data_IF_699452263891
#
_entry.id   IF_699452263891
#
_cell.length_a   1.000
_cell.length_b   1.000
_cell.length_c   1.000
_cell.angle_alpha   90.00
_cell.angle_beta   90.00
_cell.angle_gamma   90.00
#
_symmetry.space_group_name_H-M   'P 1'
#
loop_
_entity.id
_entity.type
_entity.pdbx_description
1 polymer ?
#
# COMPACT_ATOMS: atom_id res chain seq x y z
N UNK A 1 -25.05 12.22 -1.08
CA UNK A 1 -25.29 10.46 -1.72
C UNK A 1 -26.28 10.38 -2.85
N UNK A 2 -27.50 11.11 -2.56
CA UNK A 2 -28.53 10.89 -2.99
C UNK A 2 -28.29 11.20 -4.95
N UNK A 3 -27.57 12.13 -5.25
CA UNK A 3 -27.25 12.89 -6.47
C UNK A 3 -26.53 12.05 -7.17
N UNK A 4 -25.57 11.19 -6.54
CA UNK A 4 -24.70 10.05 -7.47
C UNK A 4 -25.05 8.87 -7.18
N UNK A 5 -26.03 8.89 -6.68
CA UNK A 5 -26.93 6.97 -7.03
C UNK A 5 -27.85 7.20 -7.96
N UNK A 6 -28.45 8.73 -7.96
CA UNK A 6 -28.87 9.17 -9.43
C UNK A 6 -28.60 9.26 -10.80
N UNK A 7 -27.35 9.14 -10.55
CA UNK A 7 -26.49 9.09 -11.70
C UNK A 7 -26.09 8.10 -12.13
N UNK A 8 -25.73 6.92 -11.01
CA UNK A 8 -25.29 5.80 -11.11
C UNK A 8 -26.55 4.93 -11.54
N UNK A 9 -27.77 5.04 -11.53
CA UNK A 9 -29.66 4.55 -11.96
C UNK A 9 -29.53 5.02 -13.19
N UNK A 10 -28.72 5.97 -13.65
CA UNK A 10 -29.67 6.41 -15.05
C UNK A 10 -28.28 5.56 -15.83
N UNK A 11 -27.22 4.50 -15.53
CA UNK A 11 -26.88 3.87 -16.68
C UNK A 11 -27.98 2.87 -17.55
N UNK A 12 -27.83 2.99 -18.56
CA UNK A 12 -28.74 2.00 -19.65
C UNK A 12 -27.85 1.17 -20.88
N UNK A 13 -26.53 1.12 -20.26
CA UNK A 13 -25.12 0.31 -21.58
C UNK A 13 -24.31 -0.01 -20.28
N UNK A 14 -24.97 -1.47 -20.47
CA UNK A 14 -23.82 -2.24 -19.34
C UNK A 14 -23.08 -3.44 -20.21
N UNK A 15 -21.95 -3.88 -20.67
CA UNK A 15 -21.33 -4.69 -20.98
C UNK A 15 -20.34 -6.24 -19.68
N UNK A 16 -20.97 -6.73 -20.26
CA UNK A 16 -20.26 -8.08 -19.11
C UNK A 16 -19.03 -8.34 -19.76
N UNK A 17 -18.01 -8.69 -19.10
CA UNK A 17 -17.06 -9.81 -19.38
C UNK A 17 -17.03 -10.97 -18.50
N UNK A 18 -17.12 -12.27 -19.45
CA UNK A 18 -16.94 -13.05 -18.97
C UNK A 18 -15.76 -13.87 -19.15
N UNK A 19 -15.12 -14.24 -19.80
CA UNK A 19 -13.97 -14.14 -19.64
C UNK A 19 -12.76 -13.79 -18.82
N UNK A 20 -12.55 -14.63 -18.21
CA UNK A 20 -11.33 -14.27 -17.19
C UNK A 20 -9.71 -14.45 -18.00
N UNK A 21 -8.87 -13.97 -17.71
CA UNK A 21 -7.86 -13.81 -18.11
C UNK A 21 -6.62 -14.16 -17.41
N UNK A 22 -6.33 -13.54 -16.01
CA UNK A 22 -5.32 -13.61 -15.18
C UNK A 22 -5.17 -15.05 -14.42
N UNK A 23 -6.16 -15.87 -14.09
CA UNK A 23 -5.88 -17.23 -13.11
C UNK A 23 -5.83 -18.28 -14.14
N UNK A 24 -4.89 -19.07 -14.24
CA UNK A 24 -4.34 -20.13 -15.12
C UNK A 24 -4.96 -21.35 -14.51
N UNK A 25 -5.45 -21.51 -13.23
CA UNK A 25 -5.37 -23.06 -12.34
C UNK A 25 -7.06 -22.63 -12.10
N UNK A 26 -7.49 -23.88 -12.62
CA UNK A 26 -8.67 -24.00 -12.67
C UNK A 26 -9.38 -24.35 -11.45
N UNK A 27 -8.89 -24.98 -10.45
CA UNK A 27 -9.20 -25.87 -9.17
C UNK A 27 -9.14 -23.95 -8.37
N UNK A 28 -8.06 -23.17 -8.74
CA UNK A 28 -7.97 -22.51 -8.04
C UNK A 28 -8.94 -21.03 -8.39
N UNK A 29 -9.49 -20.64 -9.81
CA UNK A 29 -10.67 -20.16 -10.25
C UNK A 29 -12.00 -20.79 -9.65
N UNK A 30 -12.02 -21.91 -9.64
CA UNK A 30 -13.42 -22.16 -8.82
C UNK A 30 -13.52 -21.98 -7.35
N UNK A 31 -12.54 -22.06 -6.85
CA UNK A 31 -12.34 -21.40 -5.50
C UNK A 31 -12.76 -20.05 -5.06
N UNK A 32 -11.65 -19.23 -6.20
CA UNK A 32 -12.30 -18.01 -6.01
C UNK A 32 -13.75 -17.34 -6.35
N UNK A 33 -14.23 -18.22 -7.43
CA UNK A 33 -15.46 -17.41 -7.77
C UNK A 33 -16.80 -18.24 -6.19
N UNK A 34 -16.19 -19.03 -5.93
CA UNK A 34 -16.99 -19.62 -4.75
C UNK A 34 -16.96 -18.72 -3.88
N UNK A 35 -15.51 -18.12 -3.41
CA UNK A 35 -15.35 -17.14 -2.43
C UNK A 35 -15.81 -15.85 -3.32
N UNK A 36 -16.08 -15.28 -4.24
CA UNK A 36 -17.21 -14.29 -4.36
C UNK A 36 -18.72 -14.30 -4.36
N UNK A 37 -18.90 -15.69 -4.13
CA UNK A 37 -20.55 -15.67 -4.17
C UNK A 37 -21.10 -15.72 -2.53
N UNK A 38 -19.90 -16.26 -2.01
CA UNK A 38 -19.79 -16.19 -0.38
C UNK A 38 -20.43 -17.78 0.07
N UNK A 39 -19.64 -18.63 -0.96
CA UNK A 39 -20.84 -20.12 -1.06
C UNK A 39 -18.92 -20.81 -0.87
N UNK A 40 -17.82 -20.89 -0.32
CA UNK A 40 -16.76 -21.16 -0.07
C UNK A 40 -16.71 -22.19 0.69
N UNK A 41 -16.13 -23.81 0.32
CA UNK A 41 -16.39 -25.16 0.89
C UNK A 41 -15.10 -25.21 1.72
N UNK A 42 -15.28 -26.29 2.88
CA UNK A 42 -14.62 -26.69 3.60
C UNK A 42 -13.12 -27.37 2.68
N UNK A 43 -13.45 -27.53 1.36
CA UNK A 43 -12.53 -28.22 0.43
C UNK A 43 -11.59 -26.91 0.63
N UNK A 44 -12.29 -25.55 -0.34
CA UNK A 44 -11.66 -24.64 -0.13
C UNK A 44 -10.64 -23.73 0.86
N UNK A 45 -11.09 -24.21 1.90
CA UNK A 45 -10.16 -23.86 3.10
C UNK A 45 -8.98 -24.76 3.15
N UNK A 46 -9.43 -26.28 3.29
CA UNK A 46 -8.46 -27.33 3.25
C UNK A 46 -6.98 -26.45 2.39
N UNK A 47 -7.57 -26.40 0.92
CA UNK A 47 -6.74 -25.80 -0.24
C UNK A 47 -6.26 -24.78 0.14
N UNK A 48 -6.76 -23.63 0.71
CA UNK A 48 -5.95 -22.17 1.39
C UNK A 48 -4.66 -22.71 2.45
N UNK A 49 -5.30 -23.55 2.89
CA UNK A 49 -4.53 -23.97 4.29
C UNK A 49 -3.18 -25.23 3.78
N UNK A 50 -3.06 -25.92 2.97
CA UNK A 50 -1.74 -26.08 2.37
C UNK A 50 -0.91 -25.01 1.78
N UNK A 51 -1.32 -23.88 2.01
CA UNK A 51 -0.56 -22.26 1.41
C UNK A 51 0.18 -21.55 2.87
N UNK A 52 -0.36 -22.30 4.33
CA UNK A 52 -0.04 -21.02 5.48
C UNK A 52 1.45 -21.71 5.68
N UNK A 53 2.54 -20.73 6.00
CA UNK A 53 3.67 -21.00 6.27
C UNK A 53 4.10 -21.77 7.62
N UNK A 54 5.07 -22.02 7.34
CA UNK A 54 5.03 -23.81 8.72
C UNK A 54 4.16 -25.23 7.95
N UNK A 55 3.54 -24.76 6.81
CA UNK A 55 2.79 -26.85 6.50
C UNK A 55 4.39 -27.32 6.20
N UNK A 56 4.06 -28.42 6.49
CA UNK A 56 5.35 -29.52 6.09
C UNK A 56 5.76 -29.92 4.71
N UNK A 57 4.74 -29.75 4.37
CA UNK A 57 4.49 -29.87 2.87
C UNK A 57 5.01 -28.67 1.77
N UNK A 58 4.76 -27.75 2.60
CA UNK A 58 5.62 -26.43 1.98
C UNK A 58 7.15 -25.86 1.65
N UNK A 59 7.29 -25.98 0.70
CA UNK A 59 8.73 -26.17 0.30
C UNK A 59 9.12 -24.55 0.22
N UNK A 60 8.61 -23.97 0.68
CA UNK A 60 8.69 -22.30 0.59
C UNK A 60 9.96 -21.41 1.72
N UNK A 61 10.77 -21.00 0.52
CA UNK A 61 11.77 -20.30 1.53
C UNK A 61 11.56 -18.55 1.60
N UNK A 62 11.08 -17.82 2.78
CA UNK A 62 11.24 -16.48 2.57
C UNK A 62 12.38 -15.69 2.28
N UNK A 63 13.22 -16.50 1.99
CA UNK A 63 14.91 -15.65 2.30
C UNK A 63 15.16 -16.08 0.92
N UNK A 64 14.71 -16.35 0.11
CA UNK A 64 15.17 -16.85 -1.02
C UNK A 64 14.16 -15.98 -2.60
N UNK A 65 14.72 -16.20 -3.18
CA UNK A 65 14.19 -15.39 -4.58
C UNK A 65 13.02 -16.99 -4.68
N UNK A 66 11.97 -16.86 -5.46
CA UNK A 66 11.41 -15.85 -5.33
C UNK A 66 10.41 -14.77 -4.34
N UNK A 67 10.61 -15.57 -3.30
CA UNK A 67 9.56 -15.14 -1.95
C UNK A 67 10.67 -14.11 -1.05
N UNK A 68 11.58 -13.84 -1.36
CA UNK A 68 12.02 -12.82 -0.60
C UNK A 68 11.88 -10.92 -1.58
N UNK A 69 10.99 -11.74 -2.35
CA UNK A 69 10.71 -10.55 -3.20
C UNK A 69 9.35 -10.35 -3.35
N UNK A 70 8.46 -11.19 -3.27
CA UNK A 70 7.38 -11.50 -2.94
C UNK A 70 6.61 -9.65 -2.07
N UNK A 71 5.30 -8.83 -1.96
CA UNK A 71 5.05 -8.16 -1.59
C UNK A 71 4.07 -8.71 -0.44
N UNK A 72 3.98 -8.54 0.79
CA UNK A 72 3.21 -8.19 1.63
C UNK A 72 1.85 -7.91 1.88
N UNK A 73 0.90 -8.43 1.65
CA UNK A 73 -0.64 -7.41 1.86
C UNK A 73 -1.08 -7.55 2.46
N UNK A 74 -1.60 -6.33 3.31
CA UNK A 74 -1.71 -6.02 4.64
C UNK A 74 -3.43 -5.43 4.80
N UNK A 75 -4.16 -5.00 5.56
CA UNK A 75 -5.57 -4.58 5.70
C UNK A 75 -5.29 -3.15 6.11
N UNK A 76 -3.98 -3.00 6.96
CA UNK A 76 -4.02 -1.51 7.58
C UNK A 76 -2.96 -0.43 7.05
N UNK A 77 -3.09 0.44 6.79
CA UNK A 77 -1.63 1.42 6.22
C UNK A 77 -0.68 1.61 7.60
N UNK A 78 -1.23 1.84 8.60
CA UNK A 78 -0.84 1.65 9.96
C UNK A 78 0.85 0.20 9.79
N UNK A 79 0.28 -0.66 9.63
CA UNK A 79 0.87 -1.99 9.50
C UNK A 79 1.43 -2.29 8.46
N UNK A 80 0.99 -1.71 7.86
CA UNK A 80 2.09 -1.75 6.17
C UNK A 80 3.13 -0.65 6.44
N UNK A 81 3.04 0.31 6.67
CA UNK A 81 4.34 1.63 7.24
C UNK A 81 4.63 0.42 8.52
N UNK A 82 4.77 0.02 9.28
CA UNK A 82 5.60 -0.91 10.47
C UNK A 82 6.21 -1.91 9.65
N UNK A 83 5.74 -3.37 8.95
CA UNK A 83 5.97 -3.69 8.07
C UNK A 83 7.53 -3.04 7.27
N UNK A 84 6.96 -2.30 6.22
CA UNK A 84 7.75 -1.54 5.70
C UNK A 84 8.97 -0.96 6.27
N UNK A 85 8.80 -0.41 7.13
CA UNK A 85 9.94 0.67 8.43
C UNK A 85 10.96 -1.30 8.89
N UNK A 86 10.41 -1.99 9.73
CA UNK A 86 11.35 -2.84 10.15
C UNK A 86 11.52 -3.84 8.72
N UNK A 87 11.11 -3.97 7.78
CA UNK A 87 12.22 -5.11 6.33
C UNK A 87 13.65 -3.39 6.21
N UNK A 88 13.24 -2.44 5.93
CA UNK A 88 14.00 -1.51 5.26
C UNK A 88 15.25 -1.67 6.47
N UNK A 89 14.97 -2.12 8.19
CA UNK A 89 15.84 -1.76 9.12
C UNK A 89 16.88 -3.42 9.21
N UNK A 90 16.19 -4.39 8.51
CA UNK A 90 16.37 -5.77 8.55
C UNK A 90 17.45 -5.92 7.08
N UNK A 91 17.27 -5.15 6.28
CA UNK A 91 17.98 -5.57 5.42
C UNK A 91 19.36 -4.33 5.41
N UNK A 92 19.44 -2.88 5.85
CA UNK A 92 20.03 -2.55 6.25
C UNK A 92 21.05 -3.57 7.49
N UNK A 93 20.98 -4.25 8.39
CA UNK A 93 21.43 -4.82 9.32
C UNK A 93 21.94 -6.39 8.16
N UNK A 94 20.86 -6.79 7.93
CA UNK A 94 22.04 -7.98 6.42
C UNK A 94 22.83 -7.82 5.39
N UNK A 95 23.10 -6.37 4.93
CA UNK A 95 23.52 -5.99 4.48
C UNK A 95 25.19 -5.12 5.01
N UNK A 96 24.93 -5.19 6.64
CA UNK A 96 25.80 -4.69 7.60
C UNK A 96 26.32 -2.97 7.50
N UNK A 97 24.91 -2.14 6.69
CA UNK A 97 25.08 -1.36 6.58
C UNK A 97 24.14 -0.16 7.89
N UNK A 98 24.72 1.31 8.24
CA UNK A 98 24.11 1.86 9.01
C UNK A 98 22.59 2.02 8.64
N UNK A 99 22.16 1.81 9.24
CA UNK A 99 20.33 2.36 8.55
C UNK A 99 20.07 4.07 8.22
N UNK A 100 19.91 4.32 7.52
CA UNK A 100 19.21 5.56 6.80
C UNK A 100 18.17 6.15 6.94
N UNK A 101 17.93 7.10 7.57
CA UNK A 101 16.36 7.39 7.77
C UNK A 101 16.63 9.22 7.40
N UNK A 102 15.52 9.29 6.38
CA UNK A 102 15.23 10.46 5.55
C UNK A 102 14.33 11.19 6.96
N UNK A 103 14.07 12.59 7.33
CA UNK A 103 13.34 13.19 8.09
C UNK A 103 12.53 14.17 7.84
N UNK A 104 11.53 14.42 7.26
CA UNK A 104 10.47 15.48 6.73
C UNK A 104 10.74 16.84 7.55
N UNK A 105 10.74 17.54 6.85
CA UNK A 105 10.87 19.06 6.98
C UNK A 105 9.22 19.59 7.03
N UNK A 106 8.91 19.95 8.77
CA UNK A 106 7.51 20.16 9.02
C UNK A 106 7.47 22.02 9.55
N UNK A 107 6.41 22.50 8.82
CA UNK A 107 6.23 24.23 8.76
C UNK A 107 4.49 24.24 9.43
N UNK A 108 4.65 25.47 10.46
CA UNK A 108 3.65 25.68 10.59
C UNK A 108 3.91 27.15 10.23
N UNK A 109 2.63 28.40 9.28
CA UNK A 109 2.70 29.30 8.93
C UNK A 109 4.09 29.93 8.12
N UNK A 110 4.74 28.99 7.96
CA UNK A 110 5.78 29.74 6.99
C UNK A 110 6.92 29.27 8.40
N UNK A 111 6.71 28.76 9.56
CA UNK A 111 7.75 28.60 9.96
C UNK A 111 8.25 27.09 10.46
N UNK A 112 9.20 27.08 10.61
CA UNK A 112 9.92 25.65 10.81
C UNK A 112 9.51 25.19 12.28
N UNK A 113 8.80 23.87 12.74
CA UNK A 113 8.58 23.11 13.90
C UNK A 113 9.94 22.64 14.59
N UNK A 114 10.32 23.43 15.56
CA UNK A 114 11.82 22.81 15.99
C UNK A 114 11.26 22.17 17.50
N UNK A 115 10.35 22.77 18.18
CA UNK A 115 10.31 22.13 20.05
C UNK A 115 9.54 20.28 19.02
N UNK A 116 10.50 19.98 19.96
CA UNK A 116 10.88 18.20 19.85
C UNK A 116 9.53 17.74 20.19
N UNK A 117 8.42 17.50 21.30
CA UNK A 117 7.01 17.32 21.45
C UNK A 117 6.40 17.65 20.17
N UNK A 118 5.66 18.30 19.74
CA UNK A 118 5.19 19.03 18.68
C UNK A 118 6.12 18.27 17.26
N UNK A 119 7.13 18.53 16.87
CA UNK A 119 8.01 18.27 15.73
C UNK A 119 7.83 16.38 15.51
N UNK A 120 7.80 15.36 16.92
CA UNK A 120 7.90 14.38 17.38
C UNK A 120 6.30 13.56 16.64
N UNK A 121 5.30 14.61 17.10
CA UNK A 121 3.51 14.10 17.16
C UNK A 121 3.56 14.16 15.80
N UNK A 122 4.03 15.19 15.00
CA UNK A 122 3.70 15.63 13.79
C UNK A 122 4.45 14.74 12.79
N UNK A 123 5.77 14.12 13.08
CA UNK A 123 6.58 12.98 12.12
C UNK A 123 5.60 11.58 12.56
N UNK A 124 5.56 11.18 13.88
CA UNK A 124 4.66 9.93 13.69
C UNK A 124 3.12 9.77 13.15
N UNK A 125 2.74 10.91 12.38
CA UNK A 125 1.23 11.04 11.92
C UNK A 125 1.21 9.88 10.37
N UNK A 126 0.36 9.19 10.94
CA UNK A 126 0.59 7.63 9.57
C UNK A 126 0.00 9.10 8.35
N UNK A 127 1.37 8.01 7.14
CA UNK A 127 1.38 8.63 5.76
C UNK A 127 0.34 9.31 4.93
N UNK A 128 -0.84 7.97 5.09
CA UNK A 128 -2.00 8.19 4.76
C UNK A 128 -3.01 9.75 5.23
N UNK A 129 -2.32 9.95 6.16
CA UNK A 129 -3.12 11.93 6.82
C UNK A 129 -2.25 12.43 6.19
N UNK A 130 -1.16 12.28 5.94
CA UNK A 130 0.04 13.68 4.97
C UNK A 130 -0.15 13.72 3.65
N UNK A 131 -0.67 13.46 3.31
CA UNK A 131 -0.92 13.45 1.66
C UNK A 131 0.30 12.48 0.99
N UNK A 132 0.26 10.72 1.51
CA UNK A 132 1.28 10.44 1.25
C UNK A 132 2.98 10.41 1.56
N UNK A 133 3.33 11.59 2.18
CA UNK A 133 4.18 12.21 2.24
C UNK A 133 4.60 11.71 4.00
N UNK A 134 5.53 10.83 3.96
CA UNK A 134 6.14 9.75 5.49
C UNK A 134 7.20 11.02 6.65
N UNK A 135 6.67 10.78 8.01
CA UNK A 135 7.71 11.75 8.46
C UNK A 135 8.88 11.24 8.61
N UNK A 136 8.95 10.09 8.97
CA UNK A 136 10.64 9.15 8.41
C UNK A 136 10.56 8.24 7.44
N UNK A 137 11.42 8.54 6.36
CA UNK A 137 11.36 7.29 5.53
C UNK A 137 12.84 6.54 5.65
N UNK A 138 13.15 5.48 5.90
CA UNK A 138 14.07 4.54 6.14
C UNK A 138 14.07 4.26 4.64
N UNK A 139 15.90 4.22 4.28
CA UNK A 139 16.13 3.98 3.10
C UNK A 139 17.23 2.82 3.34
N UNK A 140 17.69 1.94 2.28
CA UNK A 140 18.58 1.36 1.99
C UNK A 140 18.96 0.89 0.38
N UNK A 141 20.50 0.79 -0.19
CA UNK A 141 20.18 0.59 -1.32
C UNK A 141 19.33 -1.09 -1.86
N UNK A 142 18.79 -0.63 -3.22
CA UNK A 142 18.12 -1.81 -3.51
C UNK A 142 17.25 -2.22 -3.22
N UNK A 143 16.24 -1.01 -2.20
CA UNK A 143 15.07 -1.93 -1.71
C UNK A 143 13.94 -1.62 -2.67
N UNK A 144 12.79 -1.95 -2.55
CA UNK A 144 11.81 -1.40 -3.68
C UNK A 144 10.90 -0.51 -3.01
N UNK A 145 10.61 0.68 -3.79
CA UNK A 145 10.03 2.32 -3.09
C UNK A 145 9.16 2.17 -4.48
N UNK A 146 7.90 2.87 -3.88
CA UNK A 146 6.69 3.11 -4.68
C UNK A 146 6.57 5.12 -4.72
N UNK A 147 6.77 5.65 -6.21
CA UNK A 147 6.19 6.89 -5.70
C UNK A 147 4.73 7.06 -5.20
N UNK A 148 4.63 8.28 -4.52
CA UNK A 148 3.54 8.66 -3.81
C UNK A 148 2.57 9.88 -4.42
N UNK A 149 3.52 10.29 -5.37
CA UNK A 149 2.56 11.38 -6.57
C UNK A 149 2.85 11.46 -7.63
N UNK A 150 2.38 12.03 -8.60
CA UNK A 150 2.45 12.44 -10.55
C UNK A 150 4.08 12.88 -10.45
N UNK A 151 4.57 12.60 -11.32
CA UNK A 151 6.52 13.05 -11.17
C UNK A 151 6.55 13.53 -12.89
N UNK A 152 5.98 12.53 -13.57
CA UNK A 152 6.20 12.53 -14.85
C UNK A 152 5.11 11.65 -15.78
N UNK A 153 4.08 11.40 -15.62
CA UNK A 153 2.96 10.75 -15.94
C UNK A 153 3.42 10.05 -17.49
N UNK A 154 3.86 10.90 -18.19
CA UNK A 154 4.27 10.63 -19.66
C UNK A 154 5.14 9.72 -20.14
N UNK A 155 6.30 9.63 -19.14
CA UNK A 155 7.30 8.51 -18.48
C UNK A 155 6.69 7.27 -17.61
N UNK A 156 5.40 7.38 -17.71
CA UNK A 156 5.23 6.54 -16.81
C UNK A 156 5.35 6.72 -14.88
N UNK A 157 5.89 7.73 -14.93
CA UNK A 157 6.10 8.17 -13.20
C UNK A 157 4.90 8.53 -12.75
N UNK A 158 4.10 7.67 -11.52
CA UNK A 158 2.33 8.57 -11.81
C UNK A 158 2.48 7.91 -10.42
N UNK A 159 1.85 8.55 -9.30
CA UNK A 159 1.43 7.53 -8.19
C UNK A 159 1.08 6.24 -7.94
N UNK A 160 1.94 5.49 -7.61
CA UNK A 160 1.60 3.59 -7.16
C UNK A 160 3.05 3.39 -8.60
N UNK A 161 3.69 3.78 -9.16
CA UNK A 161 4.83 3.46 -9.93
C UNK A 161 5.75 3.10 -8.91
N UNK A 162 6.25 1.92 -9.22
CA UNK A 162 7.00 1.01 -8.37
C UNK A 162 8.86 1.27 -8.97
N UNK A 163 9.65 1.34 -7.60
CA UNK A 163 10.66 1.41 -8.38
C UNK A 163 12.01 0.78 -7.69
N UNK A 164 13.63 0.93 -7.94
CA UNK A 164 14.56 0.46 -6.89
C UNK A 164 15.37 1.73 -6.30
N UNK A 165 15.49 1.85 -5.03
CA UNK A 165 16.20 2.98 -4.74
C UNK A 165 17.27 2.75 -4.84
N UNK A 166 18.55 3.62 -5.01
CA UNK A 166 20.04 3.71 -5.37
C UNK A 166 20.63 3.98 -4.61
N UNK A 167 20.22 5.60 -4.08
CA UNK A 167 20.89 6.12 -3.60
C UNK A 167 20.64 7.86 -3.16
N UNK A 168 20.67 8.32 -1.50
CA UNK A 168 20.16 9.31 -1.24
C UNK A 168 21.31 10.72 -1.73
N UNK A 169 20.81 11.47 -2.47
CA UNK A 169 21.77 12.38 -2.32
C UNK A 169 21.30 13.59 -1.37
N UNK A 170 22.34 14.03 -0.40
CA UNK A 170 22.22 14.99 0.86
C UNK A 170 23.50 15.77 0.67
N UNK A 171 23.17 17.17 2.19
CA UNK A 171 24.29 17.38 2.35
C UNK A 171 24.71 17.22 3.62
N UNK A 172 26.00 16.32 4.19
CA UNK A 172 26.59 16.19 5.27
C UNK A 172 25.95 16.89 6.76
N UNK A 173 26.02 17.89 6.33
CA UNK A 173 26.00 19.02 7.68
C UNK A 173 24.74 18.49 7.77
N UNK A 174 24.00 18.07 7.12
CA UNK A 174 22.23 17.55 7.71
C UNK A 174 22.25 15.86 8.43
N UNK A 175 23.32 15.51 8.92
CA UNK A 175 23.37 14.35 9.27
C UNK A 175 23.29 14.42 10.83
N UNK A 176 22.27 13.58 11.40
CA UNK A 176 22.29 13.65 13.04
C UNK A 176 21.95 12.37 13.40
N UNK A 177 23.07 12.22 14.42
CA UNK A 177 23.40 10.49 15.16
C UNK A 177 22.20 10.46 16.12
N UNK A 178 21.39 11.50 16.71
CA UNK A 178 20.77 11.68 17.90
C UNK A 178 19.94 12.34 17.24
N UNK A 179 18.90 11.76 17.07
CA UNK A 179 17.35 12.19 16.77
C UNK A 179 16.81 11.04 18.00
N UNK A 180 16.13 11.50 18.54
CA UNK A 180 15.55 10.90 20.14
C UNK A 180 14.11 9.90 19.59
N UNK A 181 14.34 8.83 18.59
CA UNK A 181 13.33 8.37 18.25
C UNK A 181 13.73 6.74 18.76
N UNK A 182 12.48 6.28 19.23
CA UNK A 182 12.47 5.01 20.11
C UNK A 182 12.63 3.89 18.86
N UNK A 183 11.79 4.04 17.62
CA UNK A 183 11.60 2.89 16.48
C UNK A 183 13.09 2.90 15.80
N UNK A 184 13.63 3.77 15.82
CA UNK A 184 15.44 3.21 15.09
C UNK A 184 16.61 3.02 15.94
N UNK A 185 17.63 1.90 15.48
CA UNK A 185 18.88 2.03 16.14
C UNK A 185 19.33 3.20 16.23
N UNK A 186 20.08 2.77 17.35
CA UNK A 186 20.79 3.85 17.95
C UNK A 186 21.86 4.64 17.41
N UNK A 187 22.59 3.58 16.26
CA UNK A 187 23.35 3.69 15.16
C UNK A 187 22.76 4.39 13.84
N UNK A 188 21.49 4.35 13.85
CA UNK A 188 20.79 5.37 12.70
C UNK A 188 21.43 6.48 12.48
N UNK A 189 21.47 6.93 10.74
CA UNK A 189 21.84 8.17 10.18
C UNK A 189 20.23 8.66 10.00
N UNK A 190 20.28 10.00 10.66
CA UNK A 190 18.95 10.83 10.30
C UNK A 190 19.48 11.89 9.13
N UNK A 191 18.75 12.29 8.03
CA UNK A 191 18.84 13.20 7.43
C UNK A 191 17.87 14.32 7.34
N UNK A 192 17.92 15.23 7.57
CA UNK A 192 16.97 16.25 7.73
C UNK A 192 16.99 17.42 6.20
N UNK A 193 18.33 17.22 5.25
CA UNK A 193 18.20 18.32 4.10
C UNK A 193 18.41 17.10 3.15
N UNK A 194 17.55 16.39 2.55
CA UNK A 194 17.89 15.47 1.04
C UNK A 194 17.64 16.52 0.22
N UNK A 195 18.52 16.46 -0.81
CA UNK A 195 18.37 17.40 -2.07
C UNK A 195 17.49 16.15 -3.22
N UNK A 196 17.62 14.78 -3.61
CA UNK A 196 17.43 14.01 -3.74
C UNK A 196 17.24 12.88 -3.84
N UNK A 197 16.35 11.81 -4.47
CA UNK A 197 16.68 10.32 -4.44
C UNK A 197 17.00 9.72 -5.63
N UNK A 198 17.93 8.89 -6.11
CA UNK A 198 17.80 8.20 -7.59
C UNK A 198 17.39 7.27 -7.47
N UNK A 199 16.45 6.90 -8.22
CA UNK A 199 15.25 5.66 -7.95
C UNK A 199 15.60 4.97 -9.15
N UNK A 200 15.72 3.74 -9.95
CA UNK A 200 15.58 3.18 -11.14
C UNK A 200 13.89 2.84 -10.92
N UNK A 201 13.80 2.81 -12.26
CA UNK A 201 12.19 2.81 -12.57
C UNK A 201 12.23 2.09 -13.74
N UNK A 202 12.37 0.28 -13.93
CA UNK A 202 12.88 -0.70 -15.18
C UNK A 202 11.53 -0.48 -16.15
N UNK A 203 10.32 -0.07 -15.69
CA UNK A 203 8.78 0.14 -16.52
C UNK A 203 9.44 1.66 -17.31
N UNK A 204 9.69 2.71 -16.98
CA UNK A 204 9.42 3.92 -17.33
C UNK A 204 9.99 3.86 -19.09
N UNK A 205 9.08 4.51 -19.38
CA UNK A 205 9.35 4.79 -21.06
C UNK A 205 9.66 6.08 -21.22
N UNK A 206 11.23 6.10 -20.79
CA UNK A 206 12.30 6.79 -21.26
C UNK A 206 13.15 6.33 -22.63
N UNK A 207 13.32 7.16 -23.63
CA UNK A 207 13.49 6.28 -24.96
C UNK A 207 15.26 5.65 -24.62
N UNK A 208 15.75 4.79 -25.26
CA UNK A 208 17.12 4.51 -25.08
C UNK A 208 17.69 4.85 -25.91
N UNK A 209 17.43 5.80 -26.89
CA UNK A 209 18.22 6.74 -27.86
C UNK A 209 19.73 7.41 -27.38
N UNK A 210 18.92 7.79 -26.06
CA UNK A 210 20.16 8.66 -25.39
C UNK A 210 21.21 7.85 -24.89
N UNK A 211 21.72 6.71 -26.01
CA UNK A 211 22.79 5.67 -25.57
C UNK A 211 23.74 5.77 -24.61
N UNK A 212 24.27 6.59 -24.17
CA UNK A 212 25.18 6.82 -23.25
C UNK A 212 24.41 6.81 -21.52
N UNK A 213 23.45 6.95 -21.28
CA UNK A 213 22.71 6.77 -19.89
C UNK A 213 21.26 5.39 -20.21
N UNK A 214 22.66 4.60 -20.25
CA UNK A 214 21.33 3.12 -19.85
C UNK A 214 20.59 3.29 -18.48
N UNK A 215 21.12 3.69 -17.87
CA UNK A 215 20.23 4.02 -16.93
C UNK A 215 18.67 4.76 -16.13
N UNK A 216 17.54 3.89 -16.38
CA UNK A 216 16.39 4.39 -15.88
C UNK A 216 16.58 4.81 -14.50
N UNK A 217 17.33 5.23 -14.31
CA UNK A 217 17.65 6.13 -12.56
C UNK A 217 17.19 7.00 -12.75
N UNK A 218 16.63 7.92 -11.73
CA UNK A 218 15.57 9.15 -11.92
C UNK A 218 15.93 9.92 -11.19
N UNK A 219 16.18 11.52 -11.02
CA UNK A 219 16.40 11.57 -9.25
C UNK A 219 14.79 11.88 -9.01
N UNK A 220 14.72 11.60 -8.29
CA UNK A 220 13.11 12.19 -7.38
C UNK A 220 13.97 13.41 -6.52
N UNK A 221 13.14 14.59 -6.50
CA UNK A 221 13.16 15.52 -5.62
C UNK A 221 12.11 15.46 -4.49
N UNK A 222 12.63 16.60 -3.30
CA UNK A 222 11.40 16.65 -2.13
C UNK A 222 10.47 17.09 -2.76
N UNK A 223 9.02 16.89 -2.51
CA UNK A 223 7.71 17.49 -2.59
C UNK A 223 6.77 17.76 -1.60
N UNK A 224 6.06 19.50 -1.99
CA UNK A 224 5.39 20.16 -0.75
C UNK A 224 4.16 19.27 -0.69
N UNK A 225 3.68 19.19 0.48
CA UNK A 225 2.28 19.01 0.42
C UNK A 225 1.76 19.54 2.44
N UNK A 226 0.34 19.89 1.91
CA UNK A 226 -0.08 20.48 3.16
C UNK A 226 -1.12 19.29 3.45
N UNK A 227 -1.02 19.01 5.01
CA UNK A 227 -2.13 18.29 5.87
C UNK A 227 -2.74 19.19 7.20
N UNK A 228 -3.89 18.27 7.55
CA UNK A 228 -4.27 19.07 8.94
C UNK A 228 -3.81 18.07 10.20
N UNK A 229 -3.07 18.69 11.04
CA UNK A 229 -3.35 17.90 12.20
C UNK A 229 -3.89 17.93 13.30
N UNK A 230 -4.18 17.36 14.13
CA UNK A 230 -5.34 17.57 15.53
C UNK A 230 -4.71 17.83 16.62
N UNK A 231 -4.78 18.78 17.20
CA UNK A 231 -3.41 19.89 18.76
C UNK A 231 -3.58 18.73 19.38
N UNK A 232 -4.90 17.75 19.24
CA UNK A 232 -5.42 17.09 20.53
C UNK A 232 -4.18 15.88 20.48
N UNK A 233 -3.44 15.59 19.46
CA UNK A 233 -2.24 14.44 19.35
C UNK A 233 -1.26 14.48 20.39
N UNK A 234 -1.22 16.10 20.30
CA UNK A 234 -0.13 16.70 21.55
C UNK A 234 -0.50 16.33 23.21
N UNK A 235 -1.87 16.02 23.46
CA UNK A 235 -2.67 16.07 24.62
C UNK A 235 -1.97 14.61 25.32
N UNK A 236 -1.62 14.65 26.48
CA UNK A 236 -1.46 12.97 27.14
C UNK A 236 -2.92 12.48 27.14
N UNK A 237 -3.39 11.27 27.01
CA UNK A 237 -4.69 10.99 27.09
C UNK A 237 -5.54 11.33 28.48
N UNK A 238 -4.75 11.28 29.39
CA UNK A 238 -5.32 11.48 30.94
C UNK A 238 -6.00 12.89 30.99
N UNK A 239 -5.24 14.10 30.12
CA UNK A 239 -5.88 15.03 30.10
C UNK A 239 -6.46 15.83 28.97
N UNK A 240 -6.70 14.88 27.91
CA UNK A 240 -7.95 15.02 27.11
C UNK A 240 -9.21 14.35 27.75
N UNK A 241 -9.31 13.76 28.38
CA UNK A 241 -10.56 13.13 29.21
C UNK A 241 -11.04 14.34 30.14
N UNK A 242 -10.01 14.86 30.42
CA UNK A 242 -10.21 15.83 31.83
C UNK A 242 -10.54 17.14 31.37
N UNK A 243 -10.18 17.69 30.03
CA UNK A 243 -10.32 18.92 29.22
C UNK A 243 -11.99 18.61 28.82
N UNK A 244 -13.06 18.95 28.91
CA UNK A 244 -14.48 19.57 28.50
C UNK A 244 -13.32 20.18 27.26
N UNK A 245 -13.10 19.89 26.11
CA UNK A 245 -12.42 20.78 25.17
C UNK A 245 -13.89 21.62 24.22
N UNK A 246 -14.06 22.25 24.59
CA UNK A 246 -15.17 23.58 24.07
C UNK A 246 -14.90 22.84 22.25
N UNK A 247 -15.88 23.70 21.61
CA UNK A 247 -16.31 23.99 20.31
C UNK A 247 -15.75 24.39 19.29
N UNK A 248 -14.05 24.98 19.93
CA UNK A 248 -12.90 25.53 18.98
C UNK A 248 -12.25 24.42 18.64
N UNK A 249 -11.92 25.04 16.60
CA UNK A 249 -11.27 23.95 16.10
C UNK A 249 -10.01 23.73 16.27
N UNK A 250 -9.59 22.72 16.47
CA UNK A 250 -8.48 21.67 16.73
C UNK A 250 -7.53 21.48 15.97
N UNK A 251 -8.16 21.79 14.66
CA UNK A 251 -6.92 21.01 13.81
C UNK A 251 -6.12 22.02 12.94
N UNK A 252 -5.19 22.29 12.61
CA UNK A 252 -4.09 23.26 12.27
C UNK A 252 -3.48 22.88 10.67
N UNK A 253 -3.22 23.46 9.82
CA UNK A 253 -2.53 23.43 8.96
C UNK A 253 -1.11 23.38 8.80
N UNK A 254 -0.29 22.11 8.47
CA UNK A 254 1.08 21.95 8.53
C UNK A 254 1.51 21.30 7.36
N UNK A 255 2.37 22.59 6.92
CA UNK A 255 3.18 22.20 5.82
C UNK A 255 4.60 21.21 5.59
N UNK A 256 4.65 20.10 5.13
CA UNK A 256 5.34 19.43 5.09
C UNK A 256 6.23 19.22 3.92
N UNK A 257 7.72 19.16 4.07
CA UNK A 257 8.72 18.96 2.87
C UNK A 257 9.21 17.42 3.11
N UNK A 258 9.04 16.64 2.37
CA UNK A 258 9.37 14.57 1.86
C UNK A 258 9.90 14.38 0.78
N UNK A 259 10.45 13.55 0.73
CA UNK A 259 10.77 12.73 -0.27
C UNK A 259 9.51 11.88 -0.85
N UNK A 260 8.56 12.23 -1.76
CA UNK A 260 7.42 11.35 -2.33
C UNK A 260 7.91 10.07 -2.80
N UNK A 261 8.40 9.34 -1.96
CA UNK A 261 8.17 8.13 -1.97
C UNK A 261 8.29 7.55 -0.16
N UNK A 262 8.01 5.85 -0.62
CA UNK A 262 7.39 5.01 0.47
C UNK A 262 8.05 3.77 0.47
N UNK A 263 8.82 3.17 1.09
CA UNK A 263 9.30 1.42 1.31
C UNK A 263 7.79 0.90 0.41
N UNK A 264 8.28 0.03 -0.37
CA UNK A 264 7.01 -1.02 -1.03
C UNK A 264 7.45 -2.84 -1.15
N UNK A 265 8.20 -3.24 0.21
CA UNK A 265 8.07 -4.16 0.66
C UNK A 265 6.77 -5.17 1.22
N UNK A 266 5.15 -4.20 1.46
CA UNK A 266 4.49 -4.32 1.81
C UNK A 266 3.33 -3.11 1.33
N UNK A 267 2.14 -3.55 0.31
CA UNK A 267 1.34 -2.84 0.43
C UNK A 267 -0.32 -3.13 0.61
N UNK A 268 -0.99 -2.19 0.88
CA UNK A 268 -2.59 -2.36 1.17
C UNK A 268 -3.08 -3.06 0.40
N UNK A 269 -4.25 -4.26 0.74
CA UNK A 269 -5.31 -5.26 -0.23
C UNK A 269 -6.07 -4.38 -1.45
N UNK A 270 -6.38 -3.08 -0.36
CA UNK A 270 -7.11 -1.65 -1.54
C UNK A 270 -5.86 -1.82 -2.46
N UNK A 271 -4.43 -0.63 -2.46
CA UNK A 271 -3.73 -0.91 -3.54
C UNK A 271 -3.56 -1.60 -4.64
N UNK A 272 -3.09 -2.82 -4.18
CA UNK A 272 -3.69 -4.04 -4.90
C UNK A 272 -4.19 -4.32 -6.20
N UNK A 273 -5.87 -3.77 -5.78
CA UNK A 273 -6.83 -4.14 -6.42
C UNK A 273 -6.55 -3.67 -8.23
N UNK A 274 -6.72 -4.64 -9.07
CA UNK A 274 -6.34 -4.44 -10.74
C UNK A 274 -5.31 -4.76 -10.71
N UNK A 275 -4.37 -4.92 -10.08
CA UNK A 275 -2.78 -5.07 -10.13
C UNK A 275 -3.00 -6.88 -10.75
N UNK A 276 -1.86 -7.40 -11.34
CA UNK A 276 -1.63 -8.58 -11.31
C UNK A 276 0.16 -8.92 -10.46
N UNK A 277 -0.10 -9.54 -9.79
CA UNK A 277 1.68 -10.09 -9.17
C UNK A 277 1.60 -11.28 -9.22
N UNK A 278 2.48 -11.35 -9.52
CA UNK A 278 3.57 -12.80 -9.72
C UNK A 278 3.57 -14.07 -8.59
N UNK A 279 3.84 -13.21 -7.44
CA UNK A 279 3.86 -13.85 -5.79
C UNK A 279 3.36 -12.99 -4.75
N UNK A 280 2.49 -13.16 -3.79
CA UNK A 280 2.35 -12.46 -2.59
C UNK A 280 2.23 -13.32 -1.50
N UNK A 281 2.27 -12.53 -0.68
CA UNK A 281 2.41 -13.04 1.33
C UNK A 281 1.26 -12.35 1.47
N UNK A 282 0.27 -13.07 2.37
CA UNK A 282 -1.05 -12.61 2.78
C UNK A 282 -1.27 -13.03 4.13
N UNK A 283 -1.62 -12.10 5.09
CA UNK A 283 -2.54 -12.42 6.40
C UNK A 283 -3.91 -12.33 6.30
N UNK A 284 -4.34 -13.51 6.38
CA UNK A 284 -6.14 -13.75 5.85
C UNK A 284 -6.58 -13.27 7.59
N UNK A 285 -5.74 -13.00 8.68
CA UNK A 285 -6.46 -12.61 10.03
C UNK A 285 -7.22 -11.28 9.99
N UNK A 286 -8.37 -10.95 9.84
CA UNK A 286 -8.89 -9.48 9.22
C UNK A 286 -9.01 -8.64 10.67
N UNK A 287 -8.53 -7.63 10.47
CA UNK A 287 -8.51 -6.40 11.48
C UNK A 287 -10.20 -6.38 12.23
N UNK A 288 -10.44 -6.41 13.48
CA UNK A 288 -11.53 -5.84 13.95
C UNK A 288 -12.35 -4.99 12.92
N UNK A 289 -14.02 -5.27 12.84
CA UNK A 289 -14.54 -4.13 11.98
C UNK A 289 -15.54 -4.87 10.63
N UNK A 290 -16.21 -4.05 9.96
CA UNK A 290 -17.03 -4.96 8.89
C UNK A 290 -16.31 -5.85 8.09
N UNK A 291 -16.57 -6.88 7.54
CA UNK A 291 -15.82 -7.55 7.07
C UNK A 291 -16.48 -7.75 5.36
N UNK A 292 -16.08 -7.56 4.49
CA UNK A 292 -16.81 -7.61 2.85
C UNK A 292 -16.12 -8.51 2.20
N UNK A 293 -16.27 -9.08 0.95
CA UNK A 293 -16.36 -10.20 0.29
C UNK A 293 -15.25 -9.61 -0.32
N UNK A 294 -14.72 -8.56 -0.95
CA UNK A 294 -14.09 -7.77 -1.46
C UNK A 294 -12.54 -7.74 -0.38
N UNK A 295 -12.40 -8.01 0.80
CA UNK A 295 -11.43 -7.93 1.62
C UNK A 295 -10.71 -9.14 1.49
N UNK A 296 -11.72 -10.52 1.30
CA UNK A 296 -10.73 -11.70 0.91
C UNK A 296 -10.63 -11.75 -0.67
N UNK A 297 -11.28 -11.66 -1.44
CA UNK A 297 -11.90 -11.65 -2.81
C UNK A 297 -10.68 -10.94 -3.69
N UNK A 298 -10.22 -9.82 -3.20
CA UNK A 298 -9.09 -8.56 -3.87
C UNK A 298 -7.59 -9.58 -3.80
N UNK A 299 -7.09 -9.34 -2.53
CA UNK A 299 -6.16 -10.35 -2.88
C UNK A 299 -5.74 -11.34 -3.28
N UNK A 300 -6.81 -12.73 -2.70
CA UNK A 300 -6.42 -13.56 -3.40
C UNK A 300 -6.57 -13.59 -5.34
N UNK A 301 -7.14 -12.72 -5.46
CA UNK A 301 -7.47 -12.97 -7.04
C UNK A 301 -6.22 -12.25 -8.04
N UNK A 302 -5.32 -11.63 -7.33
CA UNK A 302 -4.14 -10.72 -7.48
C UNK A 302 -3.04 -12.08 -8.23
N UNK A 303 -3.34 -13.84 -7.84
CA UNK A 303 -2.20 -14.59 -8.14
C UNK A 303 -2.64 -15.16 -9.02
N UNK A 304 -1.97 -15.51 -10.43
CA UNK A 304 -2.55 -16.70 -11.00
C UNK A 304 -2.38 -17.95 -10.84
N UNK A 305 -1.92 -18.20 -10.10
CA UNK A 305 -1.96 -19.64 -9.39
C UNK A 305 -2.21 -19.89 -8.23
N UNK A 306 -2.53 -20.74 -7.31
CA UNK A 306 -2.97 -21.08 -5.87
C UNK A 306 -0.99 -21.37 -5.57
N UNK A 307 0.03 -21.54 -6.37
CA UNK A 307 1.39 -22.18 -6.13
C UNK A 307 2.03 -20.62 -5.75
N UNK A 308 1.26 -19.47 -6.09
CA UNK A 308 2.16 -18.11 -6.56
C UNK A 308 1.44 -17.36 -4.85
N UNK A 309 0.71 -18.19 -3.81
CA UNK A 309 0.14 -17.08 -2.54
C UNK A 309 1.15 -17.85 -1.42
N UNK A 310 1.20 -17.59 -0.34
CA UNK A 310 1.55 -18.04 0.65
C UNK A 310 0.62 -17.44 1.87
N UNK A 311 0.51 -17.57 2.47
CA UNK A 311 -0.69 -17.25 3.94
C UNK A 311 0.57 -17.48 5.45
N UNK A 312 0.64 -15.93 6.08
CA UNK A 312 1.33 -15.90 7.15
C UNK A 312 0.84 -16.77 8.37
N UNK A 313 -0.20 -17.37 9.07
CA UNK A 313 -0.87 -17.73 9.73
C UNK A 313 -2.26 -18.46 9.36
N UNK A 314 -2.56 -19.02 10.23
CA UNK A 314 -3.98 -19.88 9.89
C UNK A 314 -5.18 -18.69 10.79
N UNK A 315 -6.45 -19.06 10.05
CA UNK A 315 -6.75 -18.41 9.41
C UNK A 315 -8.96 -19.49 10.02
N UNK A 316 -9.85 -18.57 10.20
CA UNK A 316 -10.91 -18.89 10.28
C UNK A 316 -11.41 -19.08 9.50
N UNK A 317 -12.08 -20.75 9.47
CA UNK A 317 -13.36 -21.09 7.44
C UNK A 317 -14.38 -19.91 7.69
N UNK A 318 -14.46 -19.41 8.98
CA UNK A 318 -15.58 -17.99 8.88
C UNK A 318 -15.13 -16.76 8.11
N UNK A 319 -13.80 -16.25 7.61
CA UNK A 319 -12.86 -15.55 6.98
C UNK A 319 -13.98 -15.76 5.47
N UNK A 320 -14.36 -17.02 4.86
CA UNK A 320 -14.26 -17.49 3.42
C UNK A 320 -15.84 -17.13 2.96
N UNK A 321 -16.39 -17.32 4.27
CA UNK A 321 -17.99 -17.48 4.10
C UNK A 321 -18.87 -15.70 4.30
N UNK A 322 -18.14 -15.03 3.89
CA UNK A 322 -18.53 -13.62 3.96
C UNK A 322 -19.19 -13.52 2.96
N UNK A 323 -20.91 -12.97 2.52
CA UNK A 323 -21.81 -12.83 1.93
C UNK A 323 -21.46 -11.73 1.24
N UNK A 324 -21.85 -11.13 -0.31
CA UNK A 324 -22.39 -10.11 -0.59
C UNK A 324 -23.72 -9.99 0.39
N UNK A 325 -23.52 -7.92 0.40
CA UNK A 325 -24.91 -7.22 0.94
C UNK A 325 -25.99 -7.85 -0.33
N UNK A 326 -27.23 -7.64 0.86
CA UNK A 326 -28.33 -7.28 -0.32
C UNK A 326 -28.45 -6.32 -1.08
N UNK A 327 -28.00 -4.85 -0.75
CA UNK A 327 -27.87 -4.29 -1.82
C UNK A 327 -26.83 -4.11 -3.23
N UNK A 328 -25.74 -5.14 -2.88
CA UNK A 328 -24.61 -5.58 -3.74
C UNK A 328 -25.36 -6.49 -4.88
N UNK A 329 -26.24 -7.42 -4.37
CA UNK A 329 -26.80 -8.63 -5.15
C UNK A 329 -27.92 -7.79 -6.16
N UNK A 330 -28.42 -7.12 -5.47
CA UNK A 330 -29.74 -6.45 -5.93
C UNK A 330 -29.10 -5.37 -7.24
N UNK A 331 -28.03 -4.83 -6.89
CA UNK A 331 -27.42 -4.22 -8.17
C UNK A 331 -26.86 -4.88 -9.16
N UNK A 332 -26.28 -6.10 -8.61
CA UNK A 332 -25.62 -6.95 -9.74
C UNK A 332 -26.41 -7.14 -10.70
N UNK A 333 -27.96 -7.96 -10.20
CA UNK A 333 -29.09 -8.47 -11.05
C UNK A 333 -28.96 -7.17 -11.99
N UNK A 334 -29.58 -5.80 -11.29
CA UNK A 334 -29.73 -4.55 -12.52
C UNK A 334 -28.93 -4.65 -14.14
N UNK A 335 -27.61 -4.47 -13.07
CA UNK A 335 -26.73 -4.67 -14.04
C UNK A 335 -26.64 -5.50 -15.34
N UNK A 336 -26.64 -6.81 -15.08
CA UNK A 336 -27.16 -8.67 -15.32
C UNK A 336 -28.55 -7.64 -16.61
N UNK A 337 -29.56 -7.25 -16.17
CA UNK A 337 -30.42 -7.66 -16.29
C UNK A 337 -30.24 -5.96 -17.96
N UNK A 338 -29.29 -5.17 -17.53
CA UNK A 338 -29.14 -4.04 -18.60
C UNK A 338 -28.28 -4.43 -19.35
N UNK A 339 -27.02 -5.75 -19.22
CA UNK A 339 -26.32 -5.86 -20.13
C UNK A 339 -26.85 -6.57 -21.14
N UNK A 340 -27.79 -7.66 -20.33
CA UNK A 340 -28.61 -8.79 -21.42
C UNK A 340 -29.86 -8.07 -22.73
N UNK A 341 -29.90 -6.81 -22.10
CA UNK A 341 -30.59 -5.59 -22.91
C UNK A 341 -29.60 -5.07 -24.33
N UNK A 342 -28.62 -4.24 -23.50
CA UNK A 342 -27.47 -3.83 -24.38
C UNK A 342 -26.70 -4.78 -25.54
N UNK A 343 -26.80 -5.94 -24.65
CA UNK A 343 -26.25 -7.50 -26.06
C UNK A 343 -27.06 -7.18 -27.48
N UNK A 344 -28.62 -7.27 -26.92
CA UNK A 344 -30.02 -7.24 -27.77
C UNK A 344 -29.69 -6.13 -28.98
N UNK A 345 -29.82 -4.86 -28.28
CA UNK A 345 -29.49 -4.01 -28.89
C UNK A 345 -28.27 -3.65 -29.98
N UNK A 346 -26.67 -4.07 -29.30
CA UNK A 346 -25.89 -3.79 -30.42
C UNK A 346 -25.15 -5.28 -30.03
N UNK A 347 -25.38 -6.03 -30.90
CA UNK A 347 -25.30 -7.69 -30.60
C UNK A 347 -23.68 -7.30 -31.66
N UNK A 348 -22.24 -7.97 -30.53
CA UNK A 348 -21.53 -7.89 -30.32
C UNK A 348 -21.05 -8.74 -31.69
N UNK A 349 -20.64 -8.65 -32.98
CA UNK A 349 -19.89 -9.22 -33.92
C UNK A 349 -18.48 -9.90 -33.47
N UNK A 350 -19.03 -11.20 -33.04
CA UNK A 350 -17.39 -12.01 -32.33
C UNK A 350 -16.64 -12.30 -33.41
#
# INVERSE_FOLDING_TARGET
>A
MQCAQKLISQMNCVVELSQQMRTEDMRYLELLNRLKSGQSTIEDYQLLSTRIIGNPKLQASLKQKPWSEAPILVFRSTLRTQINNRAVLNKAMEMRLRPMVCVAQDYFQGTIIEDLRSRKAILEVPDNKTEHLPGYLPLVPGMPVLLTENVATELGLSNGTRGIFHQLVYEESSVHAQFQDKNFPANTKFITQPKYALVEFPNCKLDSELAEFQTKIIPISISEQTFLFDVKELLAENVAKAAKINKKATKISIKRKALPLIPAYSMTTHKSQGQTLDKIIIDLVMPPGPLEVASVCVPLSRVKRLDDLLIIRPFEFATLQVKPSIAQLDELKRLHKIAKSTTKHFPLTV
#
